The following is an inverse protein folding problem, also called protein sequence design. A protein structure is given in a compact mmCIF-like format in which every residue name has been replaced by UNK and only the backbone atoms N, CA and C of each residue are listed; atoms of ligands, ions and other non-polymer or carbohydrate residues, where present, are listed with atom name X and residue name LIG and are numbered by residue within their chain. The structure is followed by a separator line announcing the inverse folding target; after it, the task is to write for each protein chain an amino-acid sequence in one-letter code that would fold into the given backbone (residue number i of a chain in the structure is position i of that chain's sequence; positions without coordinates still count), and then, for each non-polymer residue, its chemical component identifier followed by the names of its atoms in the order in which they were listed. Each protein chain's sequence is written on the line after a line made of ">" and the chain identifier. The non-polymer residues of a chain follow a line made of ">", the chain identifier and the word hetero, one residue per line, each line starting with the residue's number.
data_IF_230684970156
#
_entry.id   IF_230684970156
#
_cell.length_a   1.000
_cell.length_b   1.000
_cell.length_c   1.000
_cell.angle_alpha   90.00
_cell.angle_beta   90.00
_cell.angle_gamma   90.00
#
_symmetry.space_group_name_H-M   'P 1'
#
loop_
_entity.id
_entity.type
_entity.pdbx_description
1 polymer ?
#
# COMPACT_ATOMS: atom_id res chain seq x y z
N UNK A 1 -41.60 5.61 -30.91
CA UNK A 1 -42.92 4.69 -30.18
C UNK A 1 -44.08 5.04 -29.08
N UNK A 2 -44.87 4.23 -29.27
CA UNK A 2 -45.94 5.47 -28.42
C UNK A 2 -45.70 4.83 -27.07
N UNK A 3 -46.09 5.42 -25.76
CA UNK A 3 -46.04 4.96 -24.30
C UNK A 3 -47.56 4.03 -23.95
N UNK A 4 -47.17 2.65 -23.74
CA UNK A 4 -48.22 1.72 -23.58
C UNK A 4 -49.27 2.15 -22.05
N UNK A 5 -50.19 2.16 -22.49
CA UNK A 5 -51.04 2.23 -21.50
C UNK A 5 -51.47 1.39 -19.89
N UNK A 6 -50.93 1.44 -18.72
CA UNK A 6 -51.40 0.05 -18.14
C UNK A 6 -52.30 -0.57 -18.26
N UNK A 7 -53.70 0.65 -18.57
CA UNK A 7 -55.32 -0.21 -18.65
C UNK A 7 -55.48 -1.24 -19.90
N UNK A 8 -54.37 -1.18 -21.02
CA UNK A 8 -54.57 -1.88 -22.10
C UNK A 8 -53.31 -3.54 -22.16
N UNK A 9 -52.92 -3.22 -21.01
CA UNK A 9 -52.26 -4.58 -20.29
C UNK A 9 -53.10 -5.41 -20.09
N UNK A 10 -52.53 -6.77 -20.80
CA UNK A 10 -53.38 -8.21 -20.32
C UNK A 10 -52.56 -8.82 -19.32
N UNK A 11 -53.01 -9.10 -18.35
CA UNK A 11 -51.97 -9.74 -17.45
C UNK A 11 -52.57 -10.43 -16.70
N UNK A 12 -52.23 -11.70 -15.98
CA UNK A 12 -52.76 -13.05 -15.53
C UNK A 12 -52.71 -12.52 -14.06
N UNK A 13 -52.62 -11.30 -13.38
CA UNK A 13 -52.93 -11.43 -11.79
C UNK A 13 -54.15 -10.24 -11.82
N UNK A 14 -55.23 -9.92 -11.38
CA UNK A 14 -56.69 -9.07 -11.15
C UNK A 14 -55.85 -7.93 -10.33
N UNK A 15 -55.76 -6.67 -10.75
CA UNK A 15 -55.05 -5.31 -10.57
C UNK A 15 -56.90 -4.59 -10.26
N UNK A 16 -56.90 -3.78 -9.32
CA UNK A 16 -57.55 -2.95 -9.37
C UNK A 16 -57.79 -1.92 -10.63
N UNK A 17 -58.74 -1.59 -11.30
CA UNK A 17 -59.15 -0.73 -12.36
C UNK A 17 -58.23 0.87 -11.80
N UNK A 18 -58.41 1.61 -10.38
CA UNK A 18 -58.10 2.56 -10.10
C UNK A 18 -56.49 2.65 -9.94
N UNK A 19 -55.73 1.84 -9.64
CA UNK A 19 -54.38 1.80 -9.35
C UNK A 19 -53.67 2.18 -11.08
N UNK A 20 -54.03 1.01 -11.52
CA UNK A 20 -54.06 1.32 -13.36
C UNK A 20 -54.09 2.62 -13.94
N UNK A 21 -55.19 3.10 -13.19
CA UNK A 21 -55.04 4.68 -13.80
C UNK A 21 -54.40 5.60 -13.68
N UNK A 22 -53.95 5.23 -12.26
CA UNK A 22 -53.25 6.04 -11.43
C UNK A 22 -52.08 5.87 -11.70
N UNK A 23 -51.37 4.97 -12.45
CA UNK A 23 -49.89 4.21 -13.37
C UNK A 23 -49.79 5.01 -14.26
N UNK A 24 -50.82 5.69 -15.35
CA UNK A 24 -50.78 6.25 -16.59
C UNK A 24 -50.05 4.98 -17.46
N UNK A 25 -49.46 5.82 -18.54
CA UNK A 25 -48.74 5.10 -19.14
C UNK A 25 -47.29 4.88 -19.18
N UNK A 26 -46.51 3.73 -19.73
CA UNK A 26 -45.53 3.72 -19.61
C UNK A 26 -44.41 2.98 -20.57
N UNK A 27 -43.32 3.48 -21.08
CA UNK A 27 -42.50 2.71 -21.82
C UNK A 27 -41.47 1.72 -21.00
N UNK A 28 -41.93 0.49 -21.72
CA UNK A 28 -41.46 -0.68 -21.15
C UNK A 28 -40.26 -1.50 -22.05
N UNK A 29 -39.17 -1.63 -21.52
CA UNK A 29 -37.82 -2.09 -22.06
C UNK A 29 -38.04 -3.44 -22.88
N UNK A 30 -38.26 -4.28 -22.61
CA UNK A 30 -38.65 -5.40 -23.14
C UNK A 30 -40.19 -5.59 -23.70
N UNK A 31 -40.45 -6.06 -24.99
CA UNK A 31 -42.25 -5.61 -25.85
C UNK A 31 -41.80 -6.77 -27.06
N UNK A 32 -42.83 -7.35 -26.64
CA UNK A 32 -43.12 -8.96 -27.79
C UNK A 32 -43.98 -7.88 -28.73
N UNK A 33 -42.70 -8.09 -29.79
CA UNK A 33 -43.74 -7.50 -31.22
C UNK A 33 -44.29 -6.24 -31.56
N UNK A 34 -44.52 -5.83 -32.33
CA UNK A 34 -45.24 -4.23 -32.58
C UNK A 34 -46.71 -3.98 -31.25
N UNK A 35 -47.12 -4.67 -30.62
CA UNK A 35 -48.15 -4.28 -30.31
C UNK A 35 -48.23 -3.95 -28.43
N UNK A 36 -46.43 -3.83 -28.29
CA UNK A 36 -45.97 -3.12 -27.01
C UNK A 36 -46.25 -3.78 -25.60
N UNK A 37 -46.77 -5.27 -25.62
CA UNK A 37 -47.22 -6.00 -24.35
C UNK A 37 -45.34 -5.94 -23.84
N UNK A 38 -45.37 -6.39 -22.65
CA UNK A 38 -44.52 -6.52 -22.19
C UNK A 38 -44.09 -8.08 -21.84
N UNK A 39 -42.53 -8.09 -22.46
CA UNK A 39 -42.41 -9.29 -21.76
C UNK A 39 -42.13 -9.90 -20.64
N UNK A 40 -42.76 -11.35 -20.10
CA UNK A 40 -42.55 -11.89 -18.77
C UNK A 40 -40.63 -12.50 -18.90
N UNK A 41 -39.73 -11.36 -18.55
CA UNK A 41 -38.48 -11.06 -18.84
C UNK A 41 -38.23 -12.86 -18.27
N UNK A 42 -38.37 -13.75 -17.49
CA UNK A 42 -38.06 -14.63 -16.64
C UNK A 42 -37.93 -16.27 -17.77
N UNK A 43 -39.27 -16.15 -18.56
CA UNK A 43 -39.01 -17.07 -19.75
C UNK A 43 -38.39 -17.19 -21.24
N UNK A 44 -38.42 -15.70 -21.34
CA UNK A 44 -37.06 -15.54 -21.96
C UNK A 44 -35.70 -15.98 -22.08
N UNK A 45 -35.56 -15.73 -20.61
CA UNK A 45 -33.78 -15.90 -20.14
C UNK A 45 -33.96 -17.37 -20.05
N UNK A 46 -34.57 -18.14 -19.17
CA UNK A 46 -34.48 -19.30 -18.96
C UNK A 46 -34.36 -20.34 -20.13
N UNK A 47 -34.63 -20.12 -21.32
CA UNK A 47 -34.09 -21.07 -22.65
C UNK A 47 -32.88 -19.93 -23.44
N UNK A 48 -33.33 -18.99 -23.86
CA UNK A 48 -32.06 -18.50 -24.67
C UNK A 48 -30.93 -18.50 -24.30
N UNK A 49 -31.07 -17.72 -22.83
CA UNK A 49 -29.31 -17.45 -22.01
C UNK A 49 -28.46 -18.85 -21.92
N UNK A 50 -28.87 -20.02 -21.21
CA UNK A 50 -28.45 -21.62 -21.28
C UNK A 50 -27.70 -21.52 -22.99
N UNK A 51 -28.75 -21.27 -24.15
CA UNK A 51 -28.05 -21.69 -25.77
C UNK A 51 -26.97 -20.56 -25.86
N UNK A 52 -27.19 -19.35 -25.87
CA UNK A 52 -26.60 -18.96 -25.86
C UNK A 52 -24.85 -19.15 -25.09
N UNK A 53 -25.13 -19.36 -23.95
CA UNK A 53 -23.72 -19.94 -23.45
C UNK A 53 -23.08 -20.43 -24.01
N UNK A 54 -24.31 -22.12 -24.65
CA UNK A 54 -23.26 -23.31 -25.56
C UNK A 54 -22.91 -22.82 -26.83
N UNK A 55 -23.24 -21.33 -27.06
CA UNK A 55 -22.49 -20.98 -28.50
C UNK A 55 -21.16 -20.65 -27.99
N UNK A 56 -21.16 -19.57 -26.98
CA UNK A 56 -19.91 -19.15 -26.68
C UNK A 56 -18.80 -19.90 -26.23
N UNK A 57 -19.01 -21.14 -25.25
CA UNK A 57 -18.15 -21.75 -24.94
C UNK A 57 -17.83 -22.65 -25.35
N UNK A 58 -15.83 -22.67 -24.81
CA UNK A 58 -14.69 -22.80 -25.65
C UNK A 58 -14.78 -24.70 -25.00
N UNK A 59 -13.43 -24.98 -25.51
CA UNK A 59 -13.45 -26.63 -25.46
C UNK A 59 -12.70 -26.34 -23.92
N UNK A 60 -13.35 -27.27 -22.94
CA UNK A 60 -12.87 -27.10 -21.35
C UNK A 60 -13.64 -25.95 -20.47
N UNK A 61 -14.65 -25.41 -21.09
CA UNK A 61 -15.51 -24.64 -19.87
C UNK A 61 -16.67 -25.08 -19.83
N UNK A 62 -17.06 -25.18 -18.81
CA UNK A 62 -18.56 -25.42 -18.45
C UNK A 62 -19.75 -24.56 -18.28
N UNK A 63 -20.30 -23.64 -19.22
CA UNK A 63 -20.94 -22.78 -18.79
C UNK A 63 -22.40 -22.76 -19.19
N UNK A 64 -22.39 -23.96 -19.95
CA UNK A 64 -23.80 -24.23 -20.09
C UNK A 64 -23.70 -26.51 -20.55
N UNK A 65 -24.80 -27.27 -20.02
CA UNK A 65 -25.10 -28.10 -20.48
C UNK A 65 -26.20 -28.91 -21.19
N UNK A 66 -26.03 -30.02 -21.77
CA UNK A 66 -27.43 -30.05 -22.58
C UNK A 66 -27.71 -31.40 -21.90
N UNK A 67 -29.23 -30.80 -21.46
CA UNK A 67 -30.08 -32.44 -20.38
C UNK A 67 -30.01 -33.48 -21.49
N UNK A 68 -29.68 -34.29 -20.54
CA UNK A 68 -29.25 -36.26 -21.02
C UNK A 68 -30.98 -36.32 -21.12
N UNK A 69 -32.23 -35.84 -21.45
CA UNK A 69 -33.29 -36.28 -21.49
C UNK A 69 -33.59 -36.71 -23.03
N UNK A 70 -33.93 -37.23 -23.86
CA UNK A 70 -34.21 -37.12 -25.30
C UNK A 70 -35.41 -36.73 -25.17
N UNK A 71 -36.48 -36.58 -24.81
CA UNK A 71 -37.86 -35.76 -25.02
C UNK A 71 -37.70 -34.47 -25.02
N UNK A 72 -36.65 -33.90 -24.32
CA UNK A 72 -36.80 -32.56 -23.95
C UNK A 72 -35.40 -31.43 -23.81
N UNK A 73 -34.73 -31.65 -24.85
CA UNK A 73 -33.27 -31.00 -25.25
C UNK A 73 -33.14 -30.25 -25.08
N UNK A 74 -33.25 -29.54 -23.62
CA UNK A 74 -32.67 -27.79 -23.30
C UNK A 74 -32.03 -28.29 -22.87
N UNK A 75 -31.14 -26.46 -23.41
CA UNK A 75 -29.74 -26.61 -22.47
C UNK A 75 -30.00 -25.99 -20.80
N UNK A 76 -29.09 -26.30 -20.19
CA UNK A 76 -29.18 -25.69 -18.56
C UNK A 76 -28.22 -25.45 -18.71
N UNK A 77 -28.34 -24.29 -17.75
CA UNK A 77 -27.22 -23.19 -17.34
C UNK A 77 -27.16 -22.81 -15.65
N UNK A 78 -26.13 -23.12 -14.97
CA UNK A 78 -26.32 -23.40 -13.64
C UNK A 78 -26.04 -22.26 -12.49
N UNK A 79 -25.74 -20.84 -13.71
CA UNK A 79 -25.82 -19.24 -13.98
C UNK A 79 -27.17 -18.96 -14.12
N UNK A 80 -27.82 -18.21 -13.00
CA UNK A 80 -29.01 -17.61 -13.54
C UNK A 80 -28.79 -15.72 -13.65
N UNK A 81 -29.55 -14.91 -14.23
CA UNK A 81 -29.70 -13.73 -14.47
C UNK A 81 -29.48 -13.17 -13.01
N UNK A 82 -29.99 -13.63 -11.65
CA UNK A 82 -29.91 -13.15 -10.37
C UNK A 82 -28.29 -13.37 -10.27
N UNK A 83 -28.23 -14.36 -10.57
CA UNK A 83 -26.46 -14.79 -10.19
C UNK A 83 -25.16 -13.89 -11.09
N UNK A 84 -25.50 -13.75 -11.89
CA UNK A 84 -24.91 -12.78 -13.02
C UNK A 84 -25.01 -11.46 -12.82
N UNK A 85 -25.88 -10.80 -11.92
CA UNK A 85 -26.70 -9.27 -11.89
C UNK A 85 -25.49 -9.52 -10.29
N UNK A 86 -25.79 -10.62 -9.55
CA UNK A 86 -25.01 -10.52 -8.23
C UNK A 86 -23.35 -10.39 -8.65
N UNK A 87 -22.79 -11.42 -9.00
CA UNK A 87 -21.62 -11.15 -9.33
C UNK A 87 -21.01 -10.07 -10.10
N UNK A 88 -21.53 -9.50 -10.88
CA UNK A 88 -21.44 -8.05 -11.87
C UNK A 88 -21.21 -6.93 -10.86
N UNK A 89 -22.55 -7.23 -10.01
CA UNK A 89 -22.55 -5.82 -9.26
C UNK A 89 -20.85 -6.40 -7.93
N UNK A 90 -20.82 -7.24 -7.71
CA UNK A 90 -19.81 -7.32 -6.86
C UNK A 90 -18.26 -6.86 -7.68
N UNK A 91 -18.10 -7.59 -8.75
CA UNK A 91 -16.74 -7.33 -9.35
C UNK A 91 -16.48 -5.90 -9.75
N UNK A 92 -17.62 -5.02 -9.76
CA UNK A 92 -17.71 -3.19 -10.05
C UNK A 92 -17.63 -2.58 -9.17
N UNK A 93 -17.71 -3.25 -7.64
CA UNK A 93 -17.33 -2.45 -6.31
C UNK A 93 -16.32 -3.32 -5.97
N UNK A 94 -15.66 -4.39 -6.12
CA UNK A 94 -15.02 -5.05 -5.27
C UNK A 94 -13.54 -5.19 -6.15
N UNK A 95 -13.37 -5.24 -7.50
CA UNK A 95 -12.72 -5.00 -8.29
C UNK A 95 -12.25 -3.90 -9.15
N UNK A 96 -13.08 -3.15 -9.50
CA UNK A 96 -13.78 -1.75 -10.52
C UNK A 96 -13.45 -0.20 -9.38
N UNK A 97 -13.53 -0.37 -8.17
CA UNK A 97 -13.21 0.32 -7.09
C UNK A 97 -14.70 1.35 -7.50
N UNK A 98 -15.50 0.92 -8.19
CA UNK A 98 -16.67 2.04 -8.27
C UNK A 98 -17.40 2.32 -7.05
N UNK A 99 -17.75 3.17 -7.17
CA UNK A 99 -18.72 4.09 -5.89
C UNK A 99 -20.04 3.29 -6.11
N UNK A 100 -20.72 3.17 -4.53
CA UNK A 100 -21.26 1.97 -4.34
C UNK A 100 -22.67 2.85 -4.79
N UNK A 101 -22.82 3.94 -4.55
CA UNK A 101 -24.05 4.81 -5.09
C UNK A 101 -24.31 5.22 -6.69
N UNK A 102 -23.00 4.76 -7.46
CA UNK A 102 -23.30 4.79 -8.63
C UNK A 102 -23.55 2.91 -9.62
N UNK A 103 -23.25 2.64 -8.63
CA UNK A 103 -23.97 1.25 -8.99
C UNK A 103 -25.41 0.81 -8.62
N UNK A 104 -25.17 1.52 -7.50
CA UNK A 104 -27.24 1.19 -6.77
C UNK A 104 -27.84 2.22 -7.63
N UNK A 105 -27.55 3.08 -8.40
CA UNK A 105 -28.67 3.48 -9.23
C UNK A 105 -28.47 3.25 -10.64
N UNK A 106 -26.92 2.48 -11.43
CA UNK A 106 -26.78 1.36 -12.61
C UNK A 106 -28.00 0.70 -12.13
N UNK A 107 -28.10 -0.58 -11.10
CA UNK A 107 -29.00 -1.56 -11.25
C UNK A 107 -30.28 -1.50 -10.25
N UNK A 108 -30.47 -0.43 -10.20
CA UNK A 108 -32.22 0.33 -10.24
C UNK A 108 -32.32 0.08 -8.92
N UNK A 109 -32.02 -0.10 -7.74
CA UNK A 109 -31.80 -0.72 -6.30
C UNK A 109 -32.45 0.71 -5.54
N UNK A 110 -33.80 0.63 -5.11
CA UNK A 110 -34.48 1.86 -4.36
C UNK A 110 -33.43 1.90 -3.44
N UNK A 111 -32.72 1.17 -2.38
CA UNK A 111 -31.87 1.54 -1.31
C UNK A 111 -30.12 0.90 -1.70
N UNK A 112 -29.76 1.83 -0.88
CA UNK A 112 -28.51 1.35 -0.68
C UNK A 112 -28.61 0.25 -0.01
N UNK A 113 -28.90 -0.12 0.86
CA UNK A 113 -28.82 -1.70 1.49
C UNK A 113 -29.12 -2.70 0.92
N UNK A 114 -29.59 -2.65 -0.54
CA UNK A 114 -30.10 -3.40 -1.22
C UNK A 114 -28.36 -3.90 -2.13
N UNK A 115 -27.62 -3.03 -1.95
CA UNK A 115 -26.65 -2.99 -2.91
C UNK A 115 -25.45 -3.35 -2.00
N UNK A 116 -25.50 -2.62 -0.59
CA UNK A 116 -24.49 -3.74 0.05
C UNK A 116 -24.98 -4.72 0.52
N UNK A 117 -26.16 -5.13 0.44
CA UNK A 117 -26.14 -6.91 0.82
C UNK A 117 -25.35 -8.09 -0.49
N UNK A 118 -25.12 -7.46 -1.66
CA UNK A 118 -23.63 -8.08 -2.65
C UNK A 118 -22.04 -7.69 -2.47
N UNK A 119 -22.37 -6.89 -1.18
CA UNK A 119 -21.19 -6.37 -1.10
C UNK A 119 -20.35 -7.50 0.43
N UNK A 120 -20.43 -9.01 0.15
CA UNK A 120 -19.80 -9.37 1.63
C UNK A 120 -18.29 -9.38 1.07
N UNK A 121 -17.41 -8.17 1.22
CA UNK A 121 -16.16 -7.62 0.43
C UNK A 121 -15.54 -9.00 2.21
N UNK A 122 -14.62 -9.53 1.58
CA UNK A 122 -13.59 -10.68 2.71
C UNK A 122 -12.66 -9.53 3.61
N UNK A 123 -12.52 -10.18 4.73
CA UNK A 123 -11.57 -9.24 5.47
C UNK A 123 -10.26 -9.16 5.09
N UNK A 124 -9.97 -9.87 4.24
CA UNK A 124 -8.70 -9.36 3.53
C UNK A 124 -8.59 -8.43 2.18
N UNK A 125 -9.56 -8.73 1.63
CA UNK A 125 -9.92 -7.15 0.32
C UNK A 125 -10.20 -5.98 1.15
N UNK A 126 -10.83 -6.27 2.40
CA UNK A 126 -11.06 -4.92 3.11
C UNK A 126 -9.62 -3.85 3.32
N UNK A 127 -9.13 -5.16 4.16
CA UNK A 127 -7.77 -4.30 4.79
C UNK A 127 -6.66 -4.27 3.65
N UNK A 128 -6.74 -4.49 2.79
CA UNK A 128 -5.78 -4.42 1.00
C UNK A 128 -5.97 -3.02 0.65
N UNK A 129 -7.83 -2.85 0.33
CA UNK A 129 -8.35 -1.91 0.19
C UNK A 129 -7.98 -0.54 0.60
N UNK A 130 -8.52 -0.87 2.22
CA UNK A 130 -8.23 0.45 3.03
C UNK A 130 -7.19 0.75 3.27
N UNK A 131 -5.82 -0.06 3.39
CA UNK A 131 -4.99 0.42 3.48
C UNK A 131 -3.89 1.46 2.90
N UNK A 132 -4.65 1.19 1.62
CA UNK A 132 -3.84 2.41 0.81
C UNK A 132 -4.85 3.39 0.51
N UNK A 133 -5.87 2.97 1.00
CA UNK A 133 -6.75 4.58 1.00
C UNK A 133 -6.23 5.20 2.32
N UNK A 134 -5.78 4.78 3.17
CA UNK A 134 -5.28 5.34 4.50
C UNK A 134 -4.31 5.95 4.56
N UNK A 135 -3.23 5.75 3.72
CA UNK A 135 -1.93 6.38 3.09
C UNK A 135 -2.16 7.14 2.90
N UNK A 136 -3.27 7.47 1.61
CA UNK A 136 -3.48 8.73 0.89
C UNK A 136 -4.58 9.40 1.61
N UNK A 137 -5.31 9.14 2.42
CA UNK A 137 -5.95 10.20 3.30
C UNK A 137 -5.65 10.38 4.35
N UNK A 138 -3.92 10.04 5.05
CA UNK A 138 -3.26 10.68 5.86
C UNK A 138 -2.47 11.88 4.89
N UNK A 139 -1.63 11.46 3.76
CA UNK A 139 -1.60 12.51 3.18
C UNK A 139 -2.32 13.48 2.91
N UNK A 140 -3.16 13.53 2.68
CA UNK A 140 -4.18 14.89 2.12
C UNK A 140 -4.42 15.28 3.35
N UNK A 141 -4.74 15.05 4.77
CA UNK A 141 -4.59 15.81 6.24
C UNK A 141 -3.00 16.26 6.33
N UNK A 142 -1.85 15.50 6.09
CA UNK A 142 -0.59 15.55 5.94
C UNK A 142 -0.53 17.66 5.84
N UNK A 143 -1.02 17.52 3.83
CA UNK A 143 -0.57 18.43 3.44
C UNK A 143 -1.92 19.50 3.50
N UNK A 144 -2.96 19.23 4.16
CA UNK A 144 -3.76 20.14 4.72
C UNK A 144 -3.25 20.93 5.69
N UNK A 145 -2.75 19.77 7.07
CA UNK A 145 -1.97 20.73 7.83
C UNK A 145 -0.85 21.45 7.30
N UNK A 146 0.13 21.07 6.91
CA UNK A 146 1.13 22.11 5.80
C UNK A 146 0.44 23.09 5.62
N UNK A 147 -0.74 23.49 5.02
CA UNK A 147 -1.41 24.58 4.13
C UNK A 147 -1.46 25.38 5.66
N UNK A 148 -2.16 24.44 6.73
CA UNK A 148 -2.83 25.46 8.00
C UNK A 148 -1.94 25.99 9.12
N UNK A 149 -0.30 25.31 9.15
CA UNK A 149 1.10 25.72 9.62
C UNK A 149 1.77 26.72 9.04
N UNK A 150 1.65 26.88 7.36
CA UNK A 150 1.64 27.87 6.87
C UNK A 150 0.82 29.29 6.70
N UNK A 151 0.11 28.97 6.94
CA UNK A 151 -1.49 30.32 7.35
C UNK A 151 -1.12 30.70 8.45
N UNK A 152 -1.39 30.18 9.39
CA UNK A 152 -1.59 30.22 10.93
C UNK A 152 -0.17 29.82 12.04
N UNK A 153 0.47 29.17 11.56
CA UNK A 153 1.65 28.79 12.57
C UNK A 153 1.51 27.20 13.26
N UNK A 154 2.20 27.06 14.57
CA UNK A 154 2.08 26.23 15.00
C UNK A 154 0.75 25.34 15.82
N UNK A 155 0.35 26.90 15.92
CA UNK A 155 -1.04 26.44 16.90
C UNK A 155 -2.45 26.03 16.58
N UNK A 156 -2.82 25.40 15.23
CA UNK A 156 -3.85 24.78 15.30
C UNK A 156 -3.41 23.43 15.51
N UNK A 157 -2.33 22.71 14.87
CA UNK A 157 -1.52 21.22 15.66
C UNK A 157 -0.98 21.37 16.50
N UNK A 158 -1.02 22.02 17.71
CA UNK A 158 -0.28 21.87 18.75
C UNK A 158 -0.65 21.14 19.93
N UNK A 159 -1.47 20.29 19.86
CA UNK A 159 -1.97 19.41 20.72
C UNK A 159 -1.83 18.07 19.85
N UNK A 160 -1.63 17.80 18.87
CA UNK A 160 -0.84 16.63 17.97
C UNK A 160 0.24 16.35 17.85
N UNK A 161 1.40 17.52 17.96
CA UNK A 161 2.90 17.91 18.45
C UNK A 161 3.36 16.82 19.59
N UNK A 162 4.62 16.62 19.39
CA UNK A 162 5.15 15.94 20.77
C UNK A 162 6.33 17.17 20.95
N UNK A 163 5.88 17.25 22.30
CA UNK A 163 6.72 18.06 22.88
C UNK A 163 8.13 17.13 23.87
N UNK A 164 9.14 17.90 23.39
CA UNK A 164 10.34 17.54 24.29
C UNK A 164 11.09 18.64 24.89
N UNK A 165 12.23 18.43 25.70
CA UNK A 165 12.55 19.75 26.04
C UNK A 165 13.11 20.87 25.54
N UNK A 166 13.73 19.91 24.23
CA UNK A 166 14.24 21.23 23.42
C UNK A 166 13.53 21.99 22.55
N UNK A 167 12.18 21.24 22.89
CA UNK A 167 11.07 21.76 21.49
C UNK A 167 9.49 22.54 21.96
N UNK A 168 10.00 22.40 23.44
CA UNK A 168 8.34 22.53 24.44
C UNK A 168 8.43 24.21 24.15
N UNK A 169 9.77 25.09 24.50
CA UNK A 169 9.14 26.44 24.37
C UNK A 169 9.14 27.03 23.19
N UNK A 170 9.40 26.08 22.07
CA UNK A 170 9.21 26.88 20.23
C UNK A 170 7.84 27.13 20.48
N UNK A 171 6.87 25.60 20.81
CA UNK A 171 5.60 24.99 20.48
C UNK A 171 4.45 25.82 21.47
N UNK A 172 5.08 26.17 22.70
CA UNK A 172 4.81 26.96 23.50
C UNK A 172 4.57 28.87 23.57
N UNK A 173 5.37 29.19 22.81
CA UNK A 173 6.08 30.73 22.85
C UNK A 173 5.55 31.37 21.23
N UNK A 174 4.76 30.39 20.44
CA UNK A 174 4.86 29.82 19.04
C UNK A 174 6.16 31.08 18.25
N UNK A 175 6.26 30.55 16.93
CA UNK A 175 7.32 30.46 16.00
C UNK A 175 6.00 31.54 14.61
N UNK A 176 7.34 32.46 14.45
CA UNK A 176 6.34 33.26 12.99
C UNK A 176 6.09 32.10 12.07
N UNK A 177 5.39 32.00 10.80
CA UNK A 177 4.64 31.15 10.32
C UNK A 177 6.16 31.39 8.89
N UNK A 178 6.50 31.97 9.11
CA UNK A 178 7.94 31.91 7.73
C UNK A 178 9.21 31.39 8.08
N UNK A 179 8.66 31.37 9.33
CA UNK A 179 10.15 30.50 9.96
C UNK A 179 9.92 28.88 10.03
N UNK A 180 9.02 28.69 9.93
CA UNK A 180 8.57 27.52 9.43
C UNK A 180 8.62 26.45 8.14
N UNK A 181 9.54 25.68 8.32
CA UNK A 181 9.68 24.73 7.07
C UNK A 181 8.97 23.57 7.34
N UNK A 182 7.98 23.25 7.03
CA UNK A 182 7.22 21.98 7.03
C UNK A 182 7.66 20.09 5.53
N UNK A 183 8.22 19.84 6.46
CA UNK A 183 8.34 18.05 5.81
C UNK A 183 7.73 16.92 5.87
N UNK A 184 7.77 16.15 5.04
CA UNK A 184 6.67 14.95 5.01
C UNK A 184 6.77 13.86 6.36
N UNK A 185 7.79 14.30 6.92
CA UNK A 185 8.21 13.80 8.45
C UNK A 185 8.37 14.53 9.52
N UNK A 186 7.90 15.83 9.59
CA UNK A 186 8.12 16.72 10.51
C UNK A 186 8.66 18.35 10.37
N UNK A 187 8.64 19.35 11.63
CA UNK A 187 8.59 20.63 11.17
C UNK A 187 10.24 21.17 11.28
N UNK A 188 10.72 21.81 10.28
CA UNK A 188 11.45 22.60 11.11
C UNK A 188 11.38 23.87 11.48
N UNK A 189 11.37 24.80 12.71
CA UNK A 189 10.57 26.35 13.19
C UNK A 189 12.06 27.07 12.78
N UNK A 190 13.07 26.38 12.19
CA UNK A 190 14.23 27.35 12.15
C UNK A 190 14.79 27.39 10.74
N UNK A 191 13.83 27.91 9.71
CA UNK A 191 14.07 27.87 8.17
C UNK A 191 15.07 27.01 7.61
N UNK A 192 14.84 25.73 8.34
CA UNK A 192 16.43 24.83 7.83
C UNK A 192 17.63 25.21 7.98
N UNK A 193 18.12 26.41 8.70
CA UNK A 193 18.91 26.68 8.47
C UNK A 193 19.93 26.73 10.08
N UNK A 194 19.26 26.76 11.07
CA UNK A 194 20.48 26.75 12.58
C UNK A 194 20.00 25.30 12.62
N UNK A 195 20.87 24.28 12.03
CA UNK A 195 21.59 23.30 12.56
C UNK A 195 22.84 22.76 12.95
N UNK A 196 23.56 24.32 12.94
CA UNK A 196 24.82 24.33 13.41
C UNK A 196 24.56 24.27 14.82
N UNK A 197 23.33 24.77 15.64
CA UNK A 197 22.76 24.78 16.90
C UNK A 197 22.44 23.71 17.66
N UNK A 198 21.46 23.02 16.67
CA UNK A 198 20.74 21.98 17.08
C UNK A 198 21.02 20.44 17.54
N UNK A 199 22.27 20.59 18.04
CA UNK A 199 22.92 18.85 18.93
C UNK A 199 22.90 19.15 20.10
N UNK A 200 23.33 18.36 20.77
CA UNK A 200 23.87 18.09 22.39
C UNK A 200 24.51 19.27 23.07
N UNK A 201 24.01 19.89 24.39
CA UNK A 201 24.45 20.78 25.15
C UNK A 201 25.82 20.68 25.40
N UNK A 202 26.86 21.88 25.31
CA UNK A 202 28.29 21.22 25.24
C UNK A 202 28.81 21.97 26.35
N UNK A 203 27.99 23.09 27.04
CA UNK A 203 28.20 23.69 28.37
C UNK A 203 26.71 24.67 28.36
N UNK A 204 26.11 24.08 29.83
CA UNK A 204 25.18 24.68 30.37
C UNK A 204 26.30 25.73 31.40
N UNK A 205 26.02 26.89 31.40
CA UNK A 205 26.51 28.01 32.36
C UNK A 205 24.94 28.79 33.01
N UNK A 206 24.66 29.19 33.59
CA UNK A 206 23.87 30.14 33.87
C UNK A 206 22.66 30.72 33.33
N UNK A 207 23.12 31.35 32.06
CA UNK A 207 22.74 32.68 31.30
C UNK A 207 22.97 32.16 29.55
N UNK A 208 23.54 30.75 29.46
CA UNK A 208 24.15 30.57 27.71
C UNK A 208 24.12 29.32 27.97
N UNK A 209 23.62 28.63 27.02
CA UNK A 209 23.78 27.16 26.63
C UNK A 209 24.13 27.25 25.05
N UNK A 210 25.30 26.98 24.95
CA UNK A 210 25.89 26.58 23.41
C UNK A 210 26.02 25.22 23.65
N UNK A 211 25.02 25.10 22.42
CA UNK A 211 25.15 23.46 21.44
C UNK A 211 26.06 23.36 20.75
N UNK A 212 26.64 22.08 20.63
CA UNK A 212 26.75 20.94 19.33
C UNK A 212 26.17 21.67 18.14
N UNK A 213 26.67 21.17 16.76
CA UNK A 213 26.13 21.15 15.33
C UNK A 213 25.30 19.66 15.59
N UNK A 214 24.58 19.47 14.74
CA UNK A 214 23.56 18.38 14.97
C UNK A 214 24.97 17.82 14.41
N UNK A 215 25.03 16.06 14.51
CA UNK A 215 25.63 15.12 14.07
C UNK A 215 25.06 14.50 12.41
N UNK A 216 25.92 14.46 11.48
CA UNK A 216 25.52 13.92 10.29
C UNK A 216 25.12 12.57 10.40
N UNK A 217 24.16 12.16 9.84
CA UNK A 217 23.52 11.15 9.70
C UNK A 217 22.70 10.77 8.18
N UNK A 218 21.55 9.98 8.43
CA UNK A 218 21.01 9.69 6.86
C UNK A 218 20.92 10.95 6.30
N UNK A 219 19.96 11.84 7.14
CA UNK A 219 20.06 12.68 5.80
C UNK A 219 20.60 13.89 5.77
N UNK A 220 22.42 13.56 5.98
CA UNK A 220 23.59 14.63 6.12
C UNK A 220 23.53 15.34 6.82
N UNK A 221 23.76 16.82 6.35
CA UNK A 221 23.94 18.09 7.54
C UNK A 221 22.66 18.18 8.47
N UNK A 222 21.75 17.81 7.66
CA UNK A 222 20.49 18.62 8.28
C UNK A 222 19.82 17.08 9.17
N UNK A 223 20.10 16.75 9.97
CA UNK A 223 19.94 15.29 10.72
C UNK A 223 18.43 15.64 11.68
N UNK A 224 17.20 16.25 10.88
CA UNK A 224 16.48 16.50 11.57
C UNK A 224 16.06 15.95 12.81
N UNK A 225 16.12 14.23 13.03
CA UNK A 225 15.72 13.43 13.79
C UNK A 225 16.56 13.35 15.16
N UNK A 226 17.80 14.06 14.82
CA UNK A 226 18.93 14.44 15.94
C UNK A 226 18.85 15.68 16.61
N UNK A 227 18.06 16.79 15.87
CA UNK A 227 17.88 18.21 15.91
C UNK A 227 16.55 18.31 17.12
N UNK A 228 17.35 19.50 18.60
CA UNK A 228 16.72 19.70 19.42
C UNK A 228 15.25 20.46 19.06
N UNK A 229 15.88 20.69 17.86
CA UNK A 229 14.44 22.05 17.53
C UNK A 229 13.56 21.17 16.73
N UNK A 230 13.57 20.29 16.64
CA UNK A 230 12.88 19.46 15.40
C UNK A 230 11.63 19.62 16.25
N UNK A 231 10.41 19.08 15.20
CA UNK A 231 8.59 19.18 16.11
C UNK A 231 8.22 18.10 14.80
N UNK A 232 7.32 17.24 15.36
CA UNK A 232 6.87 15.91 15.24
C UNK A 232 5.61 15.77 15.69
N UNK A 233 4.81 14.82 15.41
CA UNK A 233 3.78 14.51 15.52
C UNK A 233 3.03 13.32 14.90
N UNK A 234 1.60 13.06 15.36
CA UNK A 234 0.39 12.59 14.21
C UNK A 234 0.30 12.65 13.00
N UNK A 235 0.31 13.92 12.34
CA UNK A 235 0.27 14.21 11.18
C UNK A 235 1.48 13.60 10.53
N UNK A 236 2.79 13.45 10.97
CA UNK A 236 3.53 13.01 10.24
C UNK A 236 4.25 11.67 10.30
N UNK A 237 3.58 10.69 11.32
CA UNK A 237 3.74 9.31 11.38
C UNK A 237 3.89 8.53 10.24
N UNK A 238 3.10 8.83 9.24
CA UNK A 238 3.54 7.87 8.03
C UNK A 238 4.81 8.08 7.26
N UNK A 239 5.54 9.52 7.28
CA UNK A 239 6.75 10.19 6.92
C UNK A 239 7.32 9.61 8.17
N UNK A 240 7.29 9.43 8.94
CA UNK A 240 8.32 8.87 10.32
C UNK A 240 8.48 7.29 9.59
N UNK A 241 7.70 6.42 9.69
CA UNK A 241 7.42 5.55 9.13
C UNK A 241 8.56 5.10 8.06
N UNK A 242 8.28 5.70 7.02
CA UNK A 242 8.92 5.44 5.82
C UNK A 242 10.33 6.10 5.91
N UNK A 243 10.86 7.30 6.48
CA UNK A 243 11.95 7.32 6.71
C UNK A 243 13.24 5.91 7.23
N UNK A 244 12.23 5.86 8.55
CA UNK A 244 12.84 4.33 9.35
C UNK A 244 12.83 3.28 8.66
N UNK A 245 12.04 3.01 7.65
CA UNK A 245 12.23 2.11 6.81
C UNK A 245 13.41 1.90 5.83
N UNK A 246 13.86 3.03 5.07
CA UNK A 246 14.95 3.44 4.81
C UNK A 246 16.26 3.17 5.19
N UNK A 247 16.32 3.69 6.29
CA UNK A 247 17.17 3.67 7.48
C UNK A 247 17.61 2.33 7.96
N UNK A 248 16.51 1.36 7.84
CA UNK A 248 16.36 -0.10 7.99
C UNK A 248 16.97 -0.56 6.93
N UNK A 249 16.73 -0.22 5.82
CA UNK A 249 17.79 -0.80 4.74
C UNK A 249 19.06 -0.24 4.30
N UNK A 250 19.44 0.78 4.76
CA UNK A 250 20.91 0.79 4.80
C UNK A 250 21.54 0.39 6.35
N UNK A 251 20.82 0.35 7.18
CA UNK A 251 21.66 -0.69 8.40
C UNK A 251 21.90 -1.64 8.03
N UNK A 252 20.67 -2.66 7.01
CA UNK A 252 21.13 -4.09 6.75
C UNK A 252 22.30 -4.17 5.89
N UNK A 253 22.41 -3.48 4.63
CA UNK A 253 23.36 -3.41 4.00
C UNK A 253 24.58 -2.98 4.80
N UNK A 254 25.06 -1.95 5.28
CA UNK A 254 25.98 -1.76 5.92
C UNK A 254 26.98 -2.60 7.28
N UNK A 255 25.56 -3.17 7.52
CA UNK A 255 25.25 -4.61 8.71
C UNK A 255 26.37 -5.71 7.71
N UNK A 256 25.67 -6.14 6.66
CA UNK A 256 26.64 -6.97 5.91
C UNK A 256 27.88 -6.82 5.71
N UNK A 257 28.43 -5.81 5.06
CA UNK A 257 29.93 -5.00 5.16
C UNK A 257 30.38 -4.79 6.09
N UNK A 258 30.07 -4.97 7.73
CA UNK A 258 30.85 -4.67 8.39
C UNK A 258 31.17 -6.50 8.81
N UNK A 259 29.99 -7.15 9.04
CA UNK A 259 30.73 -8.29 9.05
C UNK A 259 31.65 -9.23 8.31
N UNK A 260 31.63 -8.91 6.70
CA UNK A 260 32.36 -9.04 5.96
C UNK A 260 34.15 -8.51 6.40
N UNK A 261 34.05 -7.66 6.50
CA UNK A 261 35.50 -6.77 7.34
C UNK A 261 35.80 -7.16 8.91
N UNK A 262 34.75 -7.43 9.48
CA UNK A 262 35.17 -8.05 10.09
C UNK A 262 35.81 -9.53 10.61
N UNK A 263 35.27 -10.44 9.33
CA UNK A 263 35.32 -11.84 9.52
C UNK A 263 37.03 -11.54 8.63
N UNK A 264 37.43 -10.31 7.59
CA UNK A 264 38.75 -10.04 6.74
C UNK A 264 39.55 -10.34 8.33
N UNK A 265 39.66 -9.22 8.81
CA UNK A 265 40.20 -8.17 10.27
C UNK A 265 40.68 -9.76 11.24
N UNK A 266 39.73 -10.72 11.28
CA UNK A 266 40.11 -11.79 12.40
C UNK A 266 41.00 -12.86 11.78
N UNK A 267 40.57 -13.38 10.07
CA UNK A 267 41.46 -13.87 9.63
C UNK A 267 42.76 -13.50 9.56
N UNK A 268 43.43 -12.25 9.14
CA UNK A 268 44.64 -11.14 9.02
C UNK A 268 45.04 -11.83 10.89
N UNK A 269 44.28 -11.23 11.74
CA UNK A 269 44.94 -11.59 12.64
C UNK A 269 45.36 -12.62 13.46
N UNK A 270 44.15 -14.11 13.22
CA UNK A 270 45.05 -15.34 13.08
C UNK A 270 46.31 -15.72 12.38
N UNK A 271 46.28 -15.30 11.34
CA UNK A 271 47.64 -15.30 10.50
C UNK A 271 48.89 -15.15 11.15
N UNK A 272 48.47 -13.22 11.55
CA UNK A 272 49.71 -12.66 12.56
C UNK A 272 50.14 -13.06 13.38
N UNK A 273 48.98 -13.83 14.27
CA UNK A 273 49.39 -14.39 15.79
C UNK A 273 50.11 -15.95 15.36
N UNK A 274 50.06 -16.76 14.31
CA UNK A 274 50.88 -17.75 14.07
C UNK A 274 52.00 -17.79 13.68
N UNK A 275 52.46 -16.62 12.75
CA UNK A 275 53.56 -15.66 12.46
C UNK A 275 54.30 -15.65 13.41
N UNK A 276 53.41 -15.01 14.36
CA UNK A 276 54.36 -14.19 16.01
C UNK A 276 54.97 -15.84 16.45
N UNK A 277 53.94 -17.21 16.58
CA UNK A 277 54.33 -18.32 17.19
C UNK A 277 55.60 -18.46 16.82
N UNK A 278 55.57 -18.68 15.07
CA UNK A 278 56.67 -19.13 14.40
C UNK A 278 57.99 -18.02 14.12
N UNK A 279 58.29 -17.09 14.66
CA UNK A 279 58.71 -15.96 14.94
C UNK A 279 59.20 -15.60 13.53
N UNK A 280 58.40 -15.39 12.21
CA UNK A 280 58.25 -15.38 11.34
C UNK A 280 57.80 -13.74 10.97
N UNK A 281 58.30 -13.03 9.94
CA UNK A 281 58.37 -11.51 9.49
C UNK A 281 56.97 -11.27 9.37
N UNK A 282 56.25 -10.16 9.62
CA UNK A 282 54.43 -9.72 9.36
C UNK A 282 54.47 -9.86 7.87
N UNK A 283 54.00 -10.11 7.03
CA UNK A 283 53.72 -10.36 5.32
C UNK A 283 52.95 -9.43 5.24
N UNK A 284 51.64 -9.59 6.18
CA UNK A 284 50.60 -9.24 6.48
C UNK A 284 50.17 -7.67 6.40
N UNK A 285 50.92 -7.23 7.17
CA UNK A 285 51.14 -5.89 7.86
C UNK A 285 50.12 -4.89 7.05
N UNK A 286 50.10 -4.13 5.82
CA UNK A 286 49.50 -3.33 5.30
C UNK A 286 48.31 -4.16 5.04
N UNK A 287 47.73 -5.11 4.60
CA UNK A 287 46.58 -5.72 4.74
C UNK A 287 45.95 -5.82 5.91
N UNK A 288 46.25 -5.81 6.81
CA UNK A 288 45.42 -5.88 8.33
C UNK A 288 45.13 -4.59 8.94
N UNK A 289 46.31 -3.52 8.17
CA UNK A 289 45.66 -2.25 8.89
C UNK A 289 44.93 -1.73 8.20
N UNK A 290 44.58 -1.87 6.79
CA UNK A 290 43.50 -1.44 5.84
C UNK A 290 42.22 -2.26 6.04
N UNK A 291 42.42 -3.51 6.67
CA UNK A 291 40.99 -4.37 6.94
C UNK A 291 40.43 -3.69 8.26
N UNK A 292 41.67 -3.50 9.20
CA UNK A 292 41.00 -2.74 10.71
C UNK A 292 40.34 -1.10 10.60
N UNK A 293 41.19 -0.34 9.25
CA UNK A 293 40.31 1.23 9.35
C UNK A 293 39.00 0.92 8.24
N UNK A 294 38.94 -0.09 7.41
CA UNK A 294 37.51 -0.46 6.62
C UNK A 294 36.52 -0.89 7.89
N UNK A 295 36.94 -2.05 8.64
CA UNK A 295 35.95 -2.19 9.48
C UNK A 295 35.59 -0.65 10.79
N UNK A 296 36.89 -0.16 10.78
CA UNK A 296 36.71 0.77 11.70
C UNK A 296 35.55 1.72 11.38
N UNK A 297 35.37 2.47 9.89
CA UNK A 297 34.39 3.43 8.91
C UNK A 297 33.37 2.79 8.81
N UNK A 298 33.30 1.25 8.77
CA UNK A 298 31.85 0.97 8.30
C UNK A 298 31.38 0.88 10.07
N UNK A 299 31.56 0.47 11.09
CA UNK A 299 31.39 0.50 12.44
C UNK A 299 30.77 1.63 12.80
N UNK A 300 31.95 2.73 12.49
CA UNK A 300 31.13 4.59 12.48
C UNK A 300 30.15 5.12 12.33
N UNK A 301 30.17 4.25 10.50
CA UNK A 301 28.39 4.67 10.01
C UNK A 301 27.76 3.96 10.53
N UNK A 302 27.59 2.43 10.52
CA UNK A 302 26.68 1.98 11.19
C UNK A 302 26.11 2.67 12.58
N UNK A 303 26.87 2.91 13.53
CA UNK A 303 26.51 3.90 15.13
C UNK A 303 25.77 4.96 14.27
N UNK A 304 26.04 5.46 13.75
CA UNK A 304 25.43 6.61 13.15
C UNK A 304 23.76 6.58 12.71
N UNK A 305 23.81 5.30 11.66
CA UNK A 305 22.78 5.12 11.17
C UNK A 305 21.88 4.16 12.22
N UNK A 306 22.34 3.26 13.03
CA UNK A 306 21.62 2.91 14.50
C UNK A 306 20.83 4.00 15.13
N UNK A 307 21.66 5.22 15.98
CA UNK A 307 21.27 6.22 16.76
C UNK A 307 19.98 6.73 15.97
N UNK A 308 19.94 7.28 14.57
CA UNK A 308 19.22 7.82 13.93
C UNK A 308 17.68 7.02 13.85
N UNK A 309 18.03 5.73 13.56
CA UNK A 309 17.18 4.61 13.56
C UNK A 309 16.36 4.90 15.06
N UNK A 310 16.83 4.77 15.99
CA UNK A 310 16.27 4.96 17.51
C UNK A 310 15.73 6.00 17.93
N UNK A 311 16.64 7.18 17.48
CA UNK A 311 15.46 8.68 17.63
C UNK A 311 14.77 8.72 16.84
N UNK A 312 14.03 7.93 15.23
CA UNK A 312 13.03 7.95 14.66
C UNK A 312 11.74 7.32 15.74
N UNK A 313 12.17 5.51 15.99
CA UNK A 313 11.55 4.89 16.69
C UNK A 313 10.73 5.20 18.28
N UNK A 314 11.69 6.08 19.16
CA UNK A 314 11.35 6.94 19.67
C UNK A 314 10.28 8.00 19.42
N UNK A 315 10.48 8.89 18.66
CA UNK A 315 9.47 9.66 17.82
C UNK A 315 8.01 9.32 17.79
N UNK A 316 8.13 7.84 17.24
CA UNK A 316 6.99 7.14 16.84
C UNK A 316 6.21 6.21 18.13
N UNK A 317 6.81 6.16 18.60
CA UNK A 317 6.34 5.04 19.74
C UNK A 317 5.81 6.99 20.97
N UNK A 318 6.62 7.83 20.96
CA UNK A 318 5.36 8.90 21.63
C UNK A 318 4.49 9.15 20.50
N UNK A 319 4.32 9.45 19.52
CA UNK A 319 3.40 9.65 18.47
C UNK A 319 2.07 8.71 19.00
N UNK A 320 2.40 7.38 18.62
CA UNK A 320 1.42 5.92 19.08
C UNK A 320 1.13 6.92 20.43
N UNK A 321 1.47 7.10 21.68
CA UNK A 321 0.84 7.53 22.86
C UNK A 321 0.35 8.31 22.77
N UNK A 322 0.40 9.23 22.29
CA UNK A 322 0.03 10.56 22.00
C UNK A 322 -2.06 10.36 21.36
N UNK A 323 -1.51 9.24 20.25
CA UNK A 323 -3.14 9.09 19.77
C UNK A 323 -4.15 8.25 20.58
N UNK A 324 -3.21 7.25 21.62
CA UNK A 324 -3.86 6.23 22.63
C UNK A 324 -4.87 6.72 23.57
N UNK A 325 -3.95 8.30 24.33
CA UNK A 325 -4.35 9.34 25.04
C UNK A 325 -5.66 9.98 24.68
N UNK A 326 -5.11 10.67 23.30
CA UNK A 326 -6.74 11.37 22.83
C UNK A 326 -7.73 10.56 22.66
N UNK A 327 -7.59 9.16 22.25
CA UNK A 327 -9.05 8.06 22.35
C UNK A 327 -9.68 7.95 23.24
N UNK A 328 -8.86 8.31 24.48
CA UNK A 328 -9.34 8.06 26.28
C UNK A 328 -9.81 9.56 26.05
N UNK A 329 -9.67 10.59 26.07
CA UNK A 329 -9.90 11.74 26.31
C UNK A 329 -11.05 12.45 25.37
N UNK A 330 -11.40 12.21 24.04
CA UNK A 330 -12.04 12.82 23.40
C UNK A 330 -13.20 11.54 22.99
N UNK A 331 -14.01 11.70 23.56
CA UNK A 331 -15.22 9.99 23.11
C UNK A 331 -15.86 10.59 21.73
N UNK A 332 -15.61 11.20 21.32
CA UNK A 332 -16.24 11.27 20.11
C UNK A 332 -15.72 10.28 18.75
N UNK A 333 -16.63 9.00 18.78
CA UNK A 333 -17.21 8.56 17.64
C UNK A 333 -16.16 8.59 16.63
N UNK A 334 -15.27 8.22 17.36
CA UNK A 334 -14.35 7.17 16.23
C UNK A 334 -15.30 5.59 15.64
N UNK A 335 -15.78 5.12 14.47
CA UNK A 335 -16.33 4.64 13.49
C UNK A 335 -16.05 3.23 14.43
N UNK A 336 -16.82 2.44 14.79
CA UNK A 336 -17.32 0.71 15.81
C UNK A 336 -16.35 0.28 14.62
N UNK A 337 -15.70 -0.13 15.21
CA UNK A 337 -14.79 -1.45 14.80
C UNK A 337 -14.90 -2.27 16.04
N UNK A 338 -16.13 -3.30 15.77
CA UNK A 338 -16.61 -4.42 16.85
C UNK A 338 -15.19 -5.67 16.71
N UNK A 339 -14.95 -5.81 18.38
CA UNK A 339 -14.02 -6.45 18.82
C UNK A 339 -12.34 -6.56 18.42
N UNK A 340 -12.13 -5.98 17.55
CA UNK A 340 -10.66 -5.82 17.49
C UNK A 340 -10.12 -4.13 17.97
N UNK A 341 -9.96 -3.32 18.86
CA UNK A 341 -9.56 -2.09 19.00
C UNK A 341 -8.25 -2.27 18.39
N UNK A 342 -8.19 -1.53 17.74
CA UNK A 342 -6.71 -1.50 16.13
C UNK A 342 -5.62 -0.57 17.09
N UNK A 343 -5.24 -1.77 18.42
CA UNK A 343 -3.66 -0.50 18.90
C UNK A 343 -3.14 -1.08 17.70
N UNK A 344 -2.63 0.54 17.36
CA UNK A 344 -1.45 0.71 16.50
C UNK A 344 -0.39 0.68 16.47
N UNK A 345 0.09 -0.69 16.72
CA UNK A 345 0.73 -1.36 17.05
C UNK A 345 2.36 -1.44 16.02
N UNK A 346 3.50 -0.84 16.13
CA UNK A 346 4.48 -0.87 15.58
C UNK A 346 5.20 -2.29 15.86
N UNK A 347 4.90 -3.36 14.95
CA UNK A 347 5.54 -4.48 15.10
C UNK A 347 6.85 -5.06 13.95
N UNK A 348 8.49 -4.41 14.83
CA UNK A 348 8.90 -5.02 14.11
C UNK A 348 9.40 -6.30 13.24
N UNK A 349 8.86 -6.71 12.43
CA UNK A 349 8.84 -8.10 11.97
C UNK A 349 10.02 -8.80 11.16
N UNK A 350 11.00 -9.63 11.92
CA UNK A 350 11.87 -9.94 11.15
C UNK A 350 11.11 -10.89 10.15
N UNK A 351 11.33 -10.60 8.63
CA UNK A 351 11.21 -11.57 7.63
C UNK A 351 12.20 -12.56 6.72
N UNK A 352 11.33 -13.53 6.53
CA UNK A 352 12.47 -14.56 5.71
C UNK A 352 13.45 -13.80 4.67
N UNK A 353 12.44 -13.06 3.63
CA UNK A 353 12.74 -12.14 2.85
C UNK A 353 12.53 -10.30 2.93
N UNK A 354 13.56 -10.05 2.42
CA UNK A 354 14.22 -8.59 2.31
C UNK A 354 12.47 -7.57 1.62
N UNK A 355 12.02 -8.74 0.68
CA UNK A 355 10.75 -7.96 -0.24
C UNK A 355 10.01 -6.89 0.13
N UNK A 356 9.43 -7.78 1.42
CA UNK A 356 8.53 -6.24 1.93
C UNK A 356 8.87 -5.26 2.23
N UNK A 357 10.02 -5.17 2.84
CA UNK A 357 10.71 -4.32 3.12
C UNK A 357 10.94 -3.26 1.89
N UNK A 358 11.49 -4.14 0.58
CA UNK A 358 12.02 -2.99 -0.24
C UNK A 358 10.72 -2.50 -0.99
N UNK A 359 9.52 -3.59 -1.18
CA UNK A 359 8.33 -3.09 -1.41
C UNK A 359 7.88 -1.77 -1.10
N UNK A 360 7.38 -2.13 0.64
CA UNK A 360 7.24 -0.58 1.43
C UNK A 360 8.33 0.46 1.13
N UNK A 361 9.63 -0.03 0.83
CA UNK A 361 10.31 1.53 0.18
C UNK A 361 9.85 1.97 -1.18
N UNK A 362 9.01 1.16 -2.09
CA UNK A 362 9.02 1.24 -3.80
C UNK A 362 8.19 2.11 -3.34
N UNK A 363 6.85 1.96 -2.67
CA UNK A 363 5.69 2.57 -2.57
C UNK A 363 5.67 3.88 -1.77
N UNK A 364 6.51 3.82 -0.71
CA UNK A 364 6.75 5.44 -0.02
C UNK A 364 7.13 6.45 -0.67
N UNK A 365 8.04 5.53 -1.83
CA UNK A 365 8.71 7.36 -2.41
C UNK A 365 7.45 7.72 -4.09
N UNK A 366 6.12 6.60 -4.25
CA UNK A 366 4.87 7.58 -4.82
C UNK A 366 4.32 8.72 -4.30
N UNK A 367 4.70 8.06 -2.63
CA UNK A 367 3.67 9.17 -1.20
C UNK A 367 4.16 9.58 -1.17
N UNK A 368 5.38 9.62 -1.13
CA UNK A 368 6.75 11.18 -0.17
C UNK A 368 7.41 11.88 -1.06
N UNK A 369 7.84 12.84 -1.03
CA UNK A 369 8.86 13.52 -1.78
C UNK A 369 10.02 13.38 -1.43
N UNK A 370 10.57 13.19 -0.86
CA UNK A 370 11.83 13.14 0.34
C UNK A 370 12.11 11.27 0.22
N UNK A 371 11.31 10.55 -0.43
CA UNK A 371 11.79 9.00 -0.36
C UNK A 371 12.40 8.76 -1.60
N UNK A 372 13.78 8.11 -1.22
CA UNK A 372 14.64 7.96 -2.56
C UNK A 372 14.77 6.33 -2.58
N UNK A 373 14.01 5.87 -3.43
CA UNK A 373 13.81 4.16 -3.99
C UNK A 373 15.42 3.72 -4.79
N UNK A 374 16.10 5.01 -4.70
CA UNK A 374 17.15 4.43 -5.99
C UNK A 374 18.07 2.94 -5.10
N UNK A 375 18.25 2.93 -3.90
CA UNK A 375 19.05 1.87 -3.33
C UNK A 375 17.99 0.43 -3.43
N UNK A 376 16.45 0.84 -3.54
CA UNK A 376 15.67 -0.34 -3.25
C UNK A 376 15.61 -0.93 -4.31
N UNK A 377 15.28 -0.21 -5.56
CA UNK A 377 15.30 -0.45 -7.02
C UNK A 377 15.48 -1.66 -7.60
N UNK A 378 17.12 -1.32 -7.49
CA UNK A 378 17.34 -2.66 -8.17
C UNK A 378 17.54 -3.50 -7.51
N UNK A 379 17.66 -4.02 -5.85
CA UNK A 379 17.29 -4.74 -5.28
C UNK A 379 16.25 -5.56 -5.58
N UNK A 380 15.04 -4.87 -5.75
CA UNK A 380 13.39 -5.57 -6.08
C UNK A 380 13.38 -5.80 -7.15
N UNK A 381 14.09 -4.93 -8.36
CA UNK A 381 14.36 -6.00 -9.28
C UNK A 381 14.83 -6.94 -9.93
N UNK A 382 16.06 -7.09 -8.65
CA UNK A 382 16.49 -8.53 -8.63
C UNK A 382 15.79 -9.51 -8.14
N UNK A 383 14.95 -9.45 -6.97
CA UNK A 383 14.18 -10.33 -6.58
C UNK A 383 13.59 -10.83 -7.36
N UNK A 384 12.49 -9.80 -8.07
CA UNK A 384 11.51 -10.57 -9.00
C UNK A 384 12.00 -10.97 -9.98
N UNK A 385 13.22 -10.50 -10.85
CA UNK A 385 13.80 -11.18 -12.17
C UNK A 385 14.51 -12.66 -11.01
N UNK A 386 14.61 -12.98 -10.17
CA UNK A 386 15.11 -13.98 -9.67
C UNK A 386 13.65 -15.13 -9.52
N UNK A 387 12.42 -14.48 -8.91
CA UNK A 387 11.40 -15.17 -8.64
C UNK A 387 10.61 -15.59 -9.76
N UNK A 388 10.96 -14.78 -11.12
CA UNK A 388 10.76 -15.00 -12.35
C UNK A 388 11.12 -16.27 -13.25
N UNK A 389 12.60 -16.20 -13.23
CA UNK A 389 13.25 -16.95 -13.27
C UNK A 389 13.32 -18.65 -12.76
N UNK A 390 12.82 -18.47 -11.38
CA UNK A 390 12.62 -20.03 -10.96
C UNK A 390 11.85 -20.37 -11.24
N UNK A 391 10.56 -20.04 -11.65
CA UNK A 391 8.91 -20.52 -11.92
C UNK A 391 8.77 -20.36 -13.40
N UNK A 392 10.07 -20.16 -14.07
CA UNK A 392 10.16 -20.41 -15.62
C UNK A 392 9.51 -19.57 -16.39
N UNK A 393 9.05 -18.34 -15.75
CA UNK A 393 8.20 -16.88 -16.67
C UNK A 393 10.09 -16.22 -17.16
N UNK A 394 9.56 -15.39 -17.87
CA UNK A 394 10.79 -14.49 -18.55
C UNK A 394 11.54 -13.18 -17.98
N UNK A 395 12.70 -13.08 -17.27
CA UNK A 395 12.79 -12.09 -16.30
C UNK A 395 12.69 -10.98 -17.20
N UNK A 396 12.32 -9.98 -16.73
CA UNK A 396 12.20 -8.83 -17.57
C UNK A 396 11.81 -7.01 -17.20
N UNK A 397 12.43 -7.07 -15.83
CA UNK A 397 12.69 -6.03 -14.55
C UNK A 397 13.82 -5.14 -15.26
N UNK A 398 14.61 -5.61 -15.51
CA UNK A 398 16.44 -5.30 -16.09
C UNK A 398 15.87 -4.30 -17.23
N UNK A 399 15.13 -4.42 -18.16
CA UNK A 399 14.93 -3.86 -19.46
C UNK A 399 13.86 -2.66 -19.07
N UNK A 400 13.42 -2.56 -18.32
CA UNK A 400 12.44 -1.42 -17.70
C UNK A 400 13.21 -0.07 -16.96
N UNK A 401 12.66 0.97 -17.24
CA UNK A 401 13.22 2.06 -17.09
C UNK A 401 12.77 2.27 -15.44
N UNK A 402 13.34 3.13 -14.68
CA UNK A 402 13.01 3.31 -13.12
C UNK A 402 11.85 3.77 -12.46
N UNK A 403 10.76 4.44 -13.59
CA UNK A 403 9.56 5.01 -13.28
C UNK A 403 8.66 3.66 -13.86
N UNK A 404 9.15 3.15 -14.40
CA UNK A 404 8.31 1.68 -15.42
C UNK A 404 8.68 0.80 -14.19
N UNK A 405 9.73 0.26 -13.30
CA UNK A 405 10.26 -0.68 -12.24
C UNK A 405 9.31 -0.32 -11.21
N UNK A 406 8.96 0.78 -10.96
CA UNK A 406 8.31 1.24 -9.67
C UNK A 406 6.60 0.82 -9.46
N UNK A 407 5.91 1.52 -11.05
CA UNK A 407 4.57 1.36 -11.33
C UNK A 407 4.59 -0.43 -11.27
N UNK A 408 5.36 -1.68 -12.10
CA UNK A 408 5.26 -2.67 -12.14
C UNK A 408 5.23 -3.65 -10.51
N UNK A 409 6.41 -2.92 -10.19
CA UNK A 409 6.59 -3.33 -8.36
C UNK A 409 4.90 -3.29 -7.58
N UNK A 410 4.49 -2.22 -8.05
CA UNK A 410 3.03 -1.75 -7.00
C UNK A 410 2.01 -2.86 -7.78
N UNK A 411 1.88 -2.42 -9.22
CA UNK A 411 0.98 -3.39 -9.53
C UNK A 411 1.17 -5.20 -9.25
N UNK A 412 2.55 -5.61 -9.36
CA UNK A 412 2.87 -7.04 -8.46
C UNK A 412 2.39 -7.31 -7.44
N UNK A 413 2.67 -6.11 -6.40
CA UNK A 413 2.38 -6.17 -5.30
C UNK A 413 0.51 -6.36 -4.84
N UNK A 414 0.26 -5.55 -5.72
CA UNK A 414 -1.16 -5.45 -5.08
C UNK A 414 -1.91 -7.04 -5.77
N UNK A 415 -1.26 -7.36 -6.78
CA UNK A 415 -1.76 -9.07 -7.23
C UNK A 415 -1.92 -10.23 -6.42
N UNK A 416 0.14 -9.80 -5.88
CA UNK A 416 0.16 -10.73 -4.78
C UNK A 416 -0.30 -10.89 -3.38
N UNK A 417 -0.57 -9.59 -3.17
CA UNK A 417 -1.44 -9.19 -1.63
C UNK A 417 -2.88 -9.99 -1.68
N UNK A 418 -3.45 -9.70 -2.87
CA UNK A 418 -4.99 -9.83 -3.46
C UNK A 418 -5.15 -11.57 -3.06
N UNK A 419 -3.55 -12.27 -3.71
CA UNK A 419 -4.05 -13.75 -4.27
C UNK A 419 -3.96 -14.48 -2.92
N UNK A 420 -2.60 -14.11 -2.42
CA UNK A 420 -2.09 -14.57 -1.18
C UNK A 420 -1.80 -14.36 0.01
N UNK A 421 -2.68 -13.17 0.09
CA UNK A 421 -2.98 -12.63 1.30
C UNK A 421 -2.18 -11.94 2.57
N UNK A 422 -1.22 -12.94 2.47
CA UNK A 422 -0.31 -12.60 4.12
C UNK A 422 1.18 -12.41 3.14
N UNK A 423 1.63 -11.40 3.81
CA UNK A 423 3.17 -11.28 3.24
C UNK A 423 4.04 -12.46 3.56
N UNK A 424 3.83 -13.54 4.57
CA UNK A 424 4.38 -14.57 4.93
C UNK A 424 4.54 -15.44 3.47
N UNK A 425 3.54 -15.82 3.13
CA UNK A 425 3.45 -16.58 1.85
C UNK A 425 4.32 -15.82 0.35
N UNK A 426 4.12 -14.04 0.66
CA UNK A 426 5.10 -14.00 -0.41
C UNK A 426 6.55 -13.98 -0.38
N UNK A 427 6.89 -13.76 1.12
CA UNK A 427 8.21 -14.26 1.31
C UNK A 427 8.73 -15.64 1.11
N UNK A 428 8.08 -16.86 1.29
CA UNK A 428 8.13 -17.99 0.69
C UNK A 428 8.18 -18.58 -0.35
N UNK A 429 7.82 -17.64 -1.29
CA UNK A 429 7.52 -17.61 -2.81
C UNK A 429 8.60 -16.59 -3.44
N UNK A 430 9.32 -15.71 -2.74
CA UNK A 430 10.76 -14.90 -2.98
C UNK A 430 11.77 -15.39 -2.42
N UNK A 431 11.63 -16.76 -1.48
CA UNK A 431 12.87 -17.28 -0.90
C UNK A 431 13.21 -18.66 -1.75
N UNK A 432 11.89 -18.94 -2.59
CA UNK A 432 11.61 -20.41 -3.47
C UNK A 432 11.53 -21.41 -2.37
N UNK A 433 10.61 -21.07 -1.67
CA UNK A 433 9.78 -22.49 -0.50
C UNK A 433 8.87 -23.11 -1.32
N UNK A 434 8.46 -21.70 -2.01
CA UNK A 434 6.73 -21.90 -2.82
C UNK A 434 7.03 -21.71 -4.32
N UNK A 435 6.36 -22.68 -5.43
CA UNK A 435 6.62 -22.42 -6.41
C UNK A 435 4.84 -21.75 -6.98
N UNK A 436 5.00 -20.76 -7.79
CA UNK A 436 3.82 -20.36 -8.67
C UNK A 436 2.67 -21.52 -9.14
N UNK A 437 3.54 -22.79 -9.86
CA UNK A 437 2.80 -23.60 -9.90
C UNK A 437 2.21 -24.31 -8.42
N UNK A 438 2.42 -24.55 -7.56
CA UNK A 438 2.05 -24.88 -6.87
C UNK A 438 0.58 -24.60 -5.60
N UNK A 439 0.80 -23.05 -6.16
CA UNK A 439 0.02 -21.68 -5.57
C UNK A 439 -1.38 -22.11 -6.80
N UNK A 440 -0.87 -21.64 -8.24
CA UNK A 440 -2.10 -21.73 -9.15
C UNK A 440 -2.42 -23.37 -8.94
N UNK A 441 -2.32 -24.09 -8.81
CA UNK A 441 -2.81 -25.56 -8.54
C UNK A 441 -3.79 -25.78 -7.38
N UNK A 442 -3.28 -25.17 -6.09
CA UNK A 442 -4.19 -24.53 -5.10
C UNK A 442 -5.54 -23.84 -5.27
N UNK A 443 -5.55 -22.39 -6.04
CA UNK A 443 -6.49 -21.78 -6.74
C UNK A 443 -7.53 -22.44 -7.54
N UNK A 444 -8.57 -21.84 -7.41
CA UNK A 444 -10.10 -22.19 -7.82
C UNK A 444 -9.93 -21.39 -8.59
N UNK A 445 -9.30 -20.21 -9.09
CA UNK A 445 -9.74 -19.63 -9.98
C UNK A 445 -9.12 -19.65 -11.64
N UNK A 446 -10.40 -19.20 -12.79
CA UNK A 446 -10.18 -19.16 -14.21
C UNK A 446 -8.68 -18.88 -14.66
N UNK A 447 -7.89 -17.78 -14.20
CA UNK A 447 -7.02 -17.51 -14.65
C UNK A 447 -5.88 -17.83 -13.87
N UNK A 448 -4.66 -18.53 -14.13
CA UNK A 448 -3.64 -18.75 -13.71
C UNK A 448 -2.45 -17.16 -13.53
N UNK A 449 -2.35 -17.46 -11.68
CA UNK A 449 -1.18 -16.24 -11.02
C UNK A 449 0.06 -16.13 -12.01
N UNK A 450 0.52 -16.97 -12.84
CA UNK A 450 1.90 -17.01 -13.59
C UNK A 450 1.94 -16.64 -14.67
N UNK A 451 0.24 -16.53 -15.43
CA UNK A 451 0.38 -15.70 -16.78
C UNK A 451 0.03 -14.17 -16.41
N UNK A 452 -1.02 -14.04 -15.61
CA UNK A 452 -1.20 -12.37 -15.20
C UNK A 452 0.24 -11.81 -14.69
N UNK A 453 1.28 -12.47 -13.56
CA UNK A 453 2.37 -11.67 -13.69
C UNK A 453 3.42 -11.56 -14.58
N UNK A 454 2.94 -12.52 -15.97
CA UNK A 454 3.76 -12.43 -17.21
C UNK A 454 3.80 -11.35 -17.88
N UNK A 455 1.70 -11.09 -17.83
CA UNK A 455 1.71 -9.95 -18.59
C UNK A 455 2.10 -8.41 -18.27
N UNK A 456 2.01 -8.28 -16.56
CA UNK A 456 2.98 -7.49 -16.21
C UNK A 456 4.21 -7.06 -16.18
N UNK A 457 4.88 -8.05 -16.08
CA UNK A 457 6.21 -8.34 -16.53
C UNK A 457 6.55 -7.55 -17.66
N UNK A 458 5.98 -7.98 -19.07
CA UNK A 458 6.25 -8.00 -20.66
C UNK A 458 5.68 -6.31 -20.97
N UNK A 459 5.23 -5.67 -19.71
CA UNK A 459 5.04 -4.34 -20.20
C UNK A 459 3.68 -4.14 -20.74
N UNK A 460 2.91 -5.13 -21.28
CA UNK A 460 1.98 -4.61 -22.27
C UNK A 460 0.85 -3.85 -21.59
N UNK A 461 0.50 -4.05 -20.65
CA UNK A 461 -0.73 -3.38 -19.67
C UNK A 461 -0.26 -1.65 -19.54
N UNK A 462 0.85 -0.60 -19.84
CA UNK A 462 1.12 0.11 -20.16
C UNK A 462 0.29 1.06 -20.67
N UNK A 463 -0.84 1.20 -20.81
CA UNK A 463 -1.47 2.30 -21.70
C UNK A 463 -1.74 3.23 -20.38
N UNK A 464 -1.38 4.34 -20.93
CA UNK A 464 -0.82 5.91 -20.19
C UNK A 464 -1.96 6.63 -19.38
N UNK A 465 -2.40 5.94 -18.06
CA UNK A 465 -3.19 6.94 -17.13
C UNK A 465 -3.15 8.61 -17.44
N UNK A 466 -2.19 9.75 -18.22
CA UNK A 466 -2.17 10.69 -17.93
C UNK A 466 -2.39 11.03 -19.38
N UNK A 467 -3.65 11.09 -20.22
CA UNK A 467 -3.79 12.29 -20.76
C UNK A 467 -4.55 13.40 -19.88
N UNK A 468 -3.71 14.34 -19.63
CA UNK A 468 -3.79 16.06 -19.61
C UNK A 468 -5.66 16.42 -19.94
N UNK A 469 -6.14 16.60 -18.81
CA UNK A 469 -7.64 17.37 -19.01
C UNK A 469 -6.84 18.78 -18.88
N UNK A 470 -6.37 19.16 -19.79
CA UNK A 470 -6.04 21.03 -19.68
C UNK A 470 -7.64 21.52 -20.18
N UNK A 471 -8.39 21.91 -18.92
CA UNK A 471 -9.33 22.89 -19.36
C UNK A 471 -8.81 24.44 -19.77
N UNK A 472 -8.71 24.68 -20.89
CA UNK A 472 -8.89 26.12 -21.24
C UNK A 472 -9.98 26.71 -20.11
#
# INVERSE_FOLDING_TARGET
>A
MKPTPWVALDRTVHTNRKILKARGSQCFLFRTGNEGHPIVPKSAFDQSLPALLNLIQRPGENLSNINPDPLNSRYICPYTPHSLRVSLITAFIADGEAPIHLISKLVGHASLVMTIYYIRLNHQQMRSAMGEAEKRAALVVTEKNMSDVLANGLDPIKQTLIKTDGNGSLIEEGVPNSACVVFDWGICPMSAASCFNGGEAIFTKQRENLHSPVEFGYLGQKNCVRCRYFVTGVPFLGGLVALGNEIALEIHVESGRFQEFSAEVKRLEEVHYDACQANQPDIYLQQRKQAIANEQQSGSKLDNLLKDYTSIHEYIKLTLKLTDERYDSEGKLALIATDSIIKLDVSVRESASQYHLLAEICENAQIYRFSNASRALPLISQAIDRMAANNGLLPSMYRLTERQKLTVVQQLNKLLLLRLGSWERIDDLFSGNTMLMDIDAQSIDPVCMSREIQLILSAKSMLPLEQEIIYE
#
